data_IF_162557376600
#
_entry.id   IF_162557376600
#
_cell.length_a   1.000
_cell.length_b   1.000
_cell.length_c   1.000
_cell.angle_alpha   90.00
_cell.angle_beta   90.00
_cell.angle_gamma   90.00
#
_symmetry.space_group_name_H-M   'P 1'
#
loop_
_entity.id
_entity.type
_entity.pdbx_description
1 polymer ?
#
# COMPACT_ATOMS: atom_id res chain seq x y z
N UNK A 1 -10.95 -43.68 -5.85
CA UNK A 1 -11.45 -42.38 -6.10
C UNK A 1 -12.66 -42.03 -4.92
N UNK A 2 -12.77 -40.97 -4.47
CA UNK A 2 -14.11 -40.74 -3.57
C UNK A 2 -15.05 -40.45 -4.61
N UNK A 3 -16.02 -41.08 -4.57
CA UNK A 3 -17.51 -40.65 -5.46
C UNK A 3 -18.65 -39.50 -5.02
N UNK A 4 -18.85 -38.72 -6.05
CA UNK A 4 -19.92 -37.12 -5.89
C UNK A 4 -21.13 -37.93 -4.60
N UNK A 5 -21.49 -38.98 -4.66
CA UNK A 5 -22.34 -39.99 -3.80
C UNK A 5 -21.85 -39.79 -1.90
N UNK A 6 -20.56 -40.36 -2.50
CA UNK A 6 -19.98 -39.69 -0.87
C UNK A 6 -19.37 -38.73 -0.53
N UNK A 7 -19.25 -38.16 -1.01
CA UNK A 7 -19.20 -36.69 -0.47
C UNK A 7 -20.61 -36.20 0.11
N UNK A 8 -21.50 -36.41 -0.77
CA UNK A 8 -22.95 -36.00 -0.04
C UNK A 8 -23.77 -36.56 0.82
N UNK A 9 -23.07 -37.81 1.58
CA UNK A 9 -23.50 -38.38 2.59
C UNK A 9 -22.78 -37.67 3.68
N UNK A 10 -21.51 -37.67 3.41
CA UNK A 10 -20.57 -37.28 4.65
C UNK A 10 -21.57 -35.95 4.89
N UNK A 11 -21.80 -35.11 3.95
CA UNK A 11 -22.11 -33.60 4.30
C UNK A 11 -23.17 -33.90 4.90
N UNK A 12 -24.08 -34.84 4.33
CA UNK A 12 -25.51 -34.83 5.29
C UNK A 12 -25.40 -35.47 7.00
N UNK A 13 -24.19 -36.17 7.12
CA UNK A 13 -23.90 -36.90 8.25
C UNK A 13 -23.57 -36.08 9.08
N UNK A 14 -22.69 -34.22 8.25
CA UNK A 14 -22.01 -33.76 9.23
C UNK A 14 -23.19 -33.01 9.67
N UNK A 15 -24.08 -32.10 8.72
CA UNK A 15 -25.43 -31.71 9.58
C UNK A 15 -26.21 -32.39 10.23
N UNK A 16 -26.48 -33.43 10.22
CA UNK A 16 -26.87 -34.30 11.45
C UNK A 16 -26.71 -33.96 12.07
N UNK A 17 -25.10 -34.25 12.32
CA UNK A 17 -24.51 -34.31 13.94
C UNK A 17 -24.19 -33.35 14.61
N UNK A 18 -24.38 -31.74 13.45
CA UNK A 18 -24.49 -30.57 14.25
C UNK A 18 -25.89 -29.87 14.56
N UNK A 19 -26.99 -30.62 14.07
CA UNK A 19 -28.17 -30.19 14.33
C UNK A 19 -28.47 -29.11 12.97
N UNK A 20 -27.30 -28.81 11.99
CA UNK A 20 -27.43 -27.25 11.43
C UNK A 20 -26.46 -27.68 10.09
N UNK A 21 -26.88 -26.64 9.19
CA UNK A 21 -25.63 -26.85 8.20
C UNK A 21 -24.18 -26.63 8.04
N UNK A 22 -23.34 -27.63 8.08
CA UNK A 22 -21.58 -27.21 8.41
C UNK A 22 -20.88 -26.51 7.48
N UNK A 23 -20.37 -25.44 8.01
CA UNK A 23 -19.10 -25.02 8.09
C UNK A 23 -18.06 -25.41 7.76
N UNK A 24 -17.28 -25.12 6.90
CA UNK A 24 -15.99 -26.03 6.31
C UNK A 24 -15.00 -26.33 7.52
N UNK A 25 -14.87 -25.61 8.63
CA UNK A 25 -14.24 -25.25 9.79
C UNK A 25 -14.78 -26.13 10.86
N UNK A 26 -16.47 -26.08 11.18
CA UNK A 26 -17.01 -27.31 11.95
C UNK A 26 -17.13 -28.97 11.01
N UNK A 27 -16.67 -28.95 9.87
CA UNK A 27 -16.68 -30.36 8.67
C UNK A 27 -15.73 -30.91 9.42
N UNK A 28 -14.36 -30.21 9.33
CA UNK A 28 -13.30 -30.70 9.70
C UNK A 28 -12.69 -31.35 11.32
N UNK A 29 -13.71 -30.36 11.84
CA UNK A 29 -13.61 -30.77 12.94
C UNK A 29 -14.15 -31.89 13.71
N UNK A 30 -15.87 -32.73 12.75
CA UNK A 30 -16.03 -33.32 12.92
C UNK A 30 -15.23 -34.81 12.49
N UNK A 31 -13.94 -34.67 11.69
CA UNK A 31 -13.21 -36.02 11.56
C UNK A 31 -13.69 -36.70 10.50
N UNK A 32 -14.50 -36.35 9.62
CA UNK A 32 -15.07 -36.65 8.78
C UNK A 32 -14.48 -37.49 7.28
N UNK A 33 -14.91 -38.43 7.16
CA UNK A 33 -14.51 -38.91 5.75
C UNK A 33 -14.96 -38.90 4.23
N UNK A 34 -15.16 -38.57 3.20
CA UNK A 34 -14.11 -37.79 2.89
C UNK A 34 -13.62 -36.37 3.21
N UNK A 35 -12.58 -36.12 3.19
CA UNK A 35 -11.92 -34.44 3.45
C UNK A 35 -12.49 -33.83 3.03
N UNK A 36 -12.82 -32.35 3.65
CA UNK A 36 -12.75 -31.38 3.01
C UNK A 36 -12.49 -30.53 1.75
N UNK A 37 -11.15 -31.28 1.40
CA UNK A 37 -10.48 -30.60 0.29
C UNK A 37 -10.84 -31.65 -0.99
N UNK A 38 -10.98 -32.67 -0.19
CA UNK A 38 -11.79 -33.99 -1.14
C UNK A 38 -12.92 -33.55 -1.89
N UNK A 39 -13.72 -32.93 -0.93
CA UNK A 39 -15.37 -32.61 -1.28
C UNK A 39 -15.32 -31.75 -2.67
N UNK A 40 -14.12 -30.75 -1.89
CA UNK A 40 -14.04 -29.51 -3.17
C UNK A 40 -13.50 -29.89 -4.49
N UNK A 41 -12.65 -30.82 -4.44
CA UNK A 41 -12.08 -31.19 -5.34
C UNK A 41 -12.97 -31.95 -6.55
N UNK A 42 -13.85 -33.03 -5.57
CA UNK A 42 -15.15 -33.59 -6.64
C UNK A 42 -15.72 -32.67 -6.78
N UNK A 43 -16.25 -31.70 -5.92
CA UNK A 43 -17.79 -31.36 -6.33
C UNK A 43 -18.16 -29.71 -6.51
N UNK A 44 -16.22 -29.22 -6.83
CA UNK A 44 -16.54 -27.52 -6.92
C UNK A 44 -16.14 -26.47 -5.68
N UNK A 45 -17.12 -25.97 -5.55
CA UNK A 45 -16.67 -24.75 -4.00
C UNK A 45 -17.59 -25.66 -2.97
N UNK A 46 -17.18 -25.17 -2.10
CA UNK A 46 -18.01 -25.64 -0.82
C UNK A 46 -19.45 -25.37 -0.47
N UNK A 47 -20.07 -24.38 -0.66
CA UNK A 47 -21.14 -24.06 -0.91
C UNK A 47 -22.19 -24.70 -2.09
N UNK A 48 -21.54 -24.90 -3.06
CA UNK A 48 -22.02 -25.97 -4.56
C UNK A 48 -22.57 -27.47 -3.62
N UNK A 49 -21.72 -27.65 -2.94
CA UNK A 49 -21.45 -29.15 -2.30
C UNK A 49 -22.51 -29.02 -1.18
N UNK A 50 -22.81 -28.13 -0.60
CA UNK A 50 -23.95 -28.26 0.39
C UNK A 50 -25.30 -27.42 -0.43
N UNK A 51 -25.27 -27.16 -1.47
CA UNK A 51 -26.54 -27.36 -2.45
C UNK A 51 -27.37 -27.81 -2.61
N UNK A 52 -26.21 -29.07 -3.45
CA UNK A 52 -26.29 -31.10 -3.96
C UNK A 52 -26.51 -31.50 -3.16
N UNK A 53 -25.94 -31.37 -1.89
CA UNK A 53 -26.60 -32.23 -0.37
C UNK A 53 -28.12 -31.72 -0.11
N UNK A 54 -28.32 -30.64 -0.67
CA UNK A 54 -29.59 -29.90 -0.11
C UNK A 54 -29.55 -29.85 1.44
N UNK A 55 -28.63 -29.10 1.48
CA UNK A 55 -28.07 -28.11 2.77
C UNK A 55 -28.37 -26.37 2.33
N UNK A 56 -28.62 -25.87 3.74
CA UNK A 56 -28.51 -25.01 3.75
C UNK A 56 -26.40 -24.11 3.19
N UNK A 57 -27.14 -23.10 2.07
CA UNK A 57 -25.79 -22.42 1.70
C UNK A 57 -25.40 -20.94 3.05
N UNK A 58 -24.35 -20.94 2.93
CA UNK A 58 -23.86 -19.27 3.12
C UNK A 58 -24.17 -18.85 2.10
N UNK A 59 -25.11 -17.70 1.88
CA UNK A 59 -25.13 -16.75 0.31
C UNK A 59 -24.24 -15.61 1.20
N UNK A 60 -23.12 -15.73 0.08
CA UNK A 60 -21.74 -14.56 -0.07
C UNK A 60 -23.07 -13.04 -0.44
N UNK A 61 -23.99 -13.49 -0.85
CA UNK A 61 -24.72 -12.28 -1.37
C UNK A 61 -26.30 -12.21 0.08
N UNK A 62 -26.35 -12.94 0.57
CA UNK A 62 -26.88 -12.66 1.75
C UNK A 62 -25.90 -11.43 2.87
N UNK A 63 -24.65 -11.08 2.56
CA UNK A 63 -24.15 -9.47 3.21
C UNK A 63 -24.83 -8.78 2.41
N UNK A 64 -25.95 -7.88 1.50
CA UNK A 64 -26.85 -7.88 1.56
C UNK A 64 -27.05 -7.33 2.36
N UNK A 65 -26.58 -5.88 2.68
CA UNK A 65 -27.43 -5.10 3.63
C UNK A 65 -27.33 -5.55 5.51
N UNK A 66 -26.02 -5.74 5.81
CA UNK A 66 -25.62 -5.74 7.17
C UNK A 66 -26.04 -4.45 7.38
N UNK A 67 -26.27 -3.46 8.49
CA UNK A 67 -26.40 -2.09 8.43
C UNK A 67 -25.19 -1.48 8.30
N UNK A 68 -25.42 -0.78 8.19
CA UNK A 68 -23.85 0.45 7.79
C UNK A 68 -23.83 1.17 9.34
N UNK A 69 -22.72 0.65 9.91
CA UNK A 69 -22.27 0.61 11.05
C UNK A 69 -22.70 2.83 11.25
N UNK A 70 -22.63 3.39 12.66
CA UNK A 70 -22.57 4.82 12.04
C UNK A 70 -21.63 5.35 12.23
N UNK A 71 -21.09 6.55 11.73
CA UNK A 71 -19.60 7.21 11.66
C UNK A 71 -19.23 7.32 13.06
N UNK A 72 -18.10 6.78 13.06
CA UNK A 72 -17.24 7.09 14.07
C UNK A 72 -16.95 8.88 13.95
N UNK A 73 -16.62 9.11 16.00
CA UNK A 73 -16.78 10.51 15.97
C UNK A 73 -15.13 10.99 15.71
N UNK A 74 -14.80 10.46 15.40
CA UNK A 74 -13.29 11.08 14.97
C UNK A 74 -12.92 11.32 13.40
N UNK A 75 -14.18 10.15 12.95
CA UNK A 75 -13.88 10.42 11.34
C UNK A 75 -14.42 11.74 10.72
N UNK A 76 -13.79 12.38 10.07
CA UNK A 76 -14.18 13.41 8.91
C UNK A 76 -14.30 13.36 7.86
N UNK A 77 -15.73 13.16 7.29
CA UNK A 77 -15.91 13.24 6.14
C UNK A 77 -16.48 14.45 5.81
N UNK A 78 -16.44 14.64 3.97
CA UNK A 78 -16.43 16.14 3.38
C UNK A 78 -18.24 15.76 3.43
N UNK A 79 -18.91 17.55 3.88
CA UNK A 79 -20.26 17.74 4.20
C UNK A 79 -21.30 17.54 2.74
N UNK A 80 -20.54 17.16 1.65
CA UNK A 80 -21.46 16.91 0.70
C UNK A 80 -21.76 15.16 0.86
N UNK A 81 -21.13 14.78 1.47
CA UNK A 81 -20.72 13.33 1.49
C UNK A 81 -21.32 12.59 2.86
N UNK A 82 -22.92 11.45 2.64
CA UNK A 82 -23.21 11.18 3.63
C UNK A 82 -22.46 9.60 3.57
N UNK A 83 -21.97 9.14 5.24
CA UNK A 83 -21.78 7.87 5.57
C UNK A 83 -22.35 6.73 5.27
N UNK A 84 -23.46 6.92 5.22
CA UNK A 84 -24.56 5.65 4.86
C UNK A 84 -24.53 5.46 3.73
N UNK A 85 -24.14 6.44 2.71
CA UNK A 85 -24.24 6.18 1.30
C UNK A 85 -22.73 6.03 0.47
N UNK A 86 -22.08 5.68 1.42
CA UNK A 86 -20.33 5.38 1.12
C UNK A 86 -20.44 3.64 0.62
N UNK A 87 -19.40 3.74 -0.13
CA UNK A 87 -19.13 2.34 -0.19
C UNK A 87 -18.34 1.81 0.85
N UNK A 88 -17.93 0.56 1.45
CA UNK A 88 -17.69 -0.37 2.33
C UNK A 88 -16.35 0.13 2.17
N UNK A 89 -15.20 0.59 1.02
CA UNK A 89 -14.20 1.07 0.86
C UNK A 89 -14.10 2.07 0.82
N UNK A 90 -14.73 3.09 0.65
CA UNK A 90 -14.43 4.90 0.99
C UNK A 90 -15.06 4.70 2.42
N UNK A 91 -15.88 4.08 3.34
CA UNK A 91 -15.67 4.03 4.44
C UNK A 91 -14.25 3.53 5.25
N UNK A 92 -13.59 2.63 4.33
CA UNK A 92 -12.15 1.85 4.99
C UNK A 92 -11.47 3.36 4.87
N UNK A 93 -10.97 3.72 3.47
CA UNK A 93 -10.57 4.87 3.04
C UNK A 93 -10.55 5.84 4.53
N UNK A 94 -11.96 7.06 4.82
CA UNK A 94 -11.84 7.99 5.69
C UNK A 94 -11.13 7.49 6.90
N UNK A 95 -11.90 6.10 7.03
CA UNK A 95 -10.87 5.41 9.02
C UNK A 95 -9.75 5.34 8.59
N UNK A 96 -9.30 5.41 7.75
CA UNK A 96 -7.45 5.24 7.71
C UNK A 96 -6.79 5.65 6.93
N UNK A 97 -7.37 7.26 6.99
CA UNK A 97 -7.02 8.85 6.28
C UNK A 97 -5.70 9.23 6.95
N UNK A 98 -6.21 9.28 8.07
CA UNK A 98 -5.63 10.44 9.20
C UNK A 98 -4.10 9.46 9.14
N UNK A 99 -4.59 8.09 9.85
CA UNK A 99 -3.12 7.41 10.03
C UNK A 99 -2.62 7.10 9.03
N UNK A 100 -2.87 6.86 7.91
CA UNK A 100 -1.93 6.85 6.45
C UNK A 100 -1.28 7.96 6.26
N UNK A 101 -1.77 9.42 6.55
CA UNK A 101 -1.31 10.63 6.60
C UNK A 101 0.19 10.70 7.08
N UNK A 102 -0.29 10.34 8.90
CA UNK A 102 0.77 10.76 9.54
C UNK A 102 2.02 9.66 9.28
N UNK A 103 1.64 8.47 8.97
CA UNK A 103 2.61 7.45 8.63
C UNK A 103 3.41 7.71 7.33
N UNK A 104 2.80 7.93 6.10
CA UNK A 104 3.92 8.86 5.12
C UNK A 104 4.85 10.43 5.85
N UNK A 105 3.68 10.93 6.49
CA UNK A 105 4.30 12.09 7.07
C UNK A 105 5.80 11.49 7.93
N UNK A 106 5.67 10.98 8.77
CA UNK A 106 6.69 10.38 9.60
C UNK A 106 7.76 9.86 8.83
N UNK A 107 7.84 8.53 7.92
CA UNK A 107 8.50 8.42 6.37
C UNK A 107 9.47 9.52 5.74
N UNK A 108 8.61 10.42 5.46
CA UNK A 108 9.42 11.44 4.63
C UNK A 108 10.00 12.04 5.56
N UNK A 109 9.79 12.52 7.14
CA UNK A 109 10.74 13.18 7.66
C UNK A 109 11.70 12.50 8.49
N UNK A 110 11.75 11.11 8.50
CA UNK A 110 13.11 10.05 8.47
C UNK A 110 14.08 10.07 7.21
N UNK A 111 13.44 9.85 6.22
CA UNK A 111 14.25 10.18 5.17
C UNK A 111 14.77 11.73 5.41
N UNK A 112 14.45 12.78 5.20
CA UNK A 112 14.81 14.12 5.47
C UNK A 112 15.70 14.37 6.28
N UNK A 113 15.58 13.61 7.36
CA UNK A 113 17.04 13.33 8.91
C UNK A 113 17.79 13.08 8.11
N UNK A 114 17.95 11.25 7.59
CA UNK A 114 18.96 10.97 7.15
C UNK A 114 19.32 11.46 6.15
N UNK A 115 19.05 12.32 4.88
CA UNK A 115 19.69 13.24 4.38
C UNK A 115 20.46 14.31 4.29
N UNK A 116 19.89 14.49 5.21
CA UNK A 116 20.55 15.72 6.48
C UNK A 116 21.67 14.95 6.73
N UNK A 117 22.03 14.07 8.15
CA UNK A 117 22.61 13.65 7.80
C UNK A 117 24.27 12.50 7.14
N UNK A 118 23.27 12.66 6.10
CA UNK A 118 24.30 11.71 5.02
C UNK A 118 24.97 13.44 4.56
N UNK A 119 24.57 14.42 4.28
CA UNK A 119 25.09 15.22 3.44
C UNK A 119 26.06 16.10 4.53
N UNK A 120 25.80 16.38 5.66
CA UNK A 120 26.39 16.42 6.63
C UNK A 120 28.05 15.51 6.68
N UNK A 121 28.02 14.54 6.86
CA UNK A 121 29.02 13.27 6.65
C UNK A 121 30.21 13.11 5.52
N UNK A 122 28.95 13.46 4.66
CA UNK A 122 29.96 12.93 3.27
C UNK A 122 29.75 13.53 2.14
N UNK A 123 29.12 14.79 2.28
CA UNK A 123 29.09 15.76 0.99
C UNK A 123 29.72 17.23 1.16
N UNK A 124 30.47 17.36 0.33
CA UNK A 124 31.05 18.86 -0.21
C UNK A 124 30.89 19.38 -1.42
N UNK A 125 30.75 20.58 -1.82
CA UNK A 125 30.55 20.99 -2.81
C UNK A 125 32.03 20.86 -3.65
N UNK A 126 31.86 19.92 -4.93
CA UNK A 126 32.77 19.70 -5.64
C UNK A 126 33.88 20.94 -6.78
N UNK A 127 32.44 22.23 -6.23
CA UNK A 127 33.66 23.40 -7.05
C UNK A 127 34.15 24.48 -6.05
N UNK A 128 33.65 24.44 -5.00
CA UNK A 128 34.06 25.60 -4.08
C UNK A 128 34.20 25.08 -2.41
N UNK A 129 33.94 23.66 -2.29
CA UNK A 129 34.61 23.41 -0.86
C UNK A 129 33.36 23.21 0.41
N UNK A 130 32.65 24.29 -0.04
CA UNK A 130 30.84 25.09 1.05
C UNK A 130 30.92 23.36 1.37
N UNK A 131 30.65 23.07 2.76
CA UNK A 131 30.30 21.64 3.17
C UNK A 131 28.69 21.84 4.12
N UNK A 132 28.44 23.36 4.35
CA UNK A 132 26.89 23.09 4.74
C UNK A 132 25.83 22.20 4.33
N UNK A 133 25.58 21.14 5.12
CA UNK A 133 24.02 20.77 4.25
C UNK A 133 23.22 21.37 3.62
N UNK A 134 22.49 22.16 4.45
CA UNK A 134 21.38 22.97 3.76
C UNK A 134 21.78 23.83 2.63
N UNK A 135 22.95 24.04 2.06
CA UNK A 135 23.82 24.75 1.01
C UNK A 135 23.64 24.02 -0.23
N UNK A 136 24.08 22.93 0.21
CA UNK A 136 24.06 21.24 -1.03
C UNK A 136 23.66 21.19 -1.59
N UNK A 137 23.39 20.82 -2.62
CA UNK A 137 22.50 20.13 -3.88
C UNK A 137 22.80 19.35 -5.07
N UNK A 138 22.21 18.20 -5.00
CA UNK A 138 22.79 17.39 -5.83
C UNK A 138 22.56 17.33 -7.50
N UNK A 139 22.99 17.28 -8.42
CA UNK A 139 22.97 17.89 -9.66
C UNK A 139 23.53 16.90 -10.91
N UNK A 140 22.75 16.85 -11.68
CA UNK A 140 22.77 15.71 -12.37
C UNK A 140 23.00 15.95 -13.88
N UNK A 141 24.40 15.50 -13.85
CA UNK A 141 25.52 16.47 -15.63
C UNK A 141 24.28 15.57 -16.39
N UNK A 142 23.22 14.27 -16.70
CA UNK A 142 22.56 14.09 -17.82
C UNK A 142 20.77 14.42 -17.85
N UNK A 143 20.33 14.91 -18.39
CA UNK A 143 19.27 15.75 -18.28
C UNK A 143 17.71 15.00 -17.97
N UNK A 144 17.89 13.74 -17.81
CA UNK A 144 16.48 13.07 -17.11
C UNK A 144 16.47 12.49 -16.06
N UNK A 145 16.52 13.01 -14.81
CA UNK A 145 16.66 11.52 -13.45
C UNK A 145 15.96 12.31 -12.77
N UNK A 146 14.83 11.60 -11.69
CA UNK A 146 14.34 12.67 -10.71
C UNK A 146 15.26 13.45 -9.27
N UNK A 147 14.85 14.79 -8.92
CA UNK A 147 15.49 15.08 -8.02
C UNK A 147 15.23 14.32 -6.99
N UNK A 148 16.71 14.44 -6.28
CA UNK A 148 16.72 13.69 -5.10
C UNK A 148 15.65 14.18 -3.91
N UNK A 149 14.86 15.46 -3.89
CA UNK A 149 13.89 16.45 -3.54
C UNK A 149 12.55 15.72 -3.94
N UNK A 150 12.41 15.07 -4.66
CA UNK A 150 11.26 14.79 -5.14
C UNK A 150 11.10 13.45 -4.91
N UNK A 151 12.77 12.75 -4.69
CA UNK A 151 12.01 10.93 -4.18
C UNK A 151 11.57 11.25 -2.70
N UNK A 152 12.56 12.43 -2.27
CA UNK A 152 12.32 12.23 -0.55
C UNK A 152 10.51 12.74 -0.57
N UNK A 153 9.49 13.46 -1.27
CA UNK A 153 8.40 13.89 -1.13
C UNK A 153 7.75 12.62 -1.91
N UNK A 154 7.82 11.93 -2.38
CA UNK A 154 7.40 10.25 -3.04
C UNK A 154 7.92 9.46 -1.91
N UNK A 155 9.06 9.98 -1.04
CA UNK A 155 9.30 8.76 -0.03
C UNK A 155 9.56 7.58 -0.05
N UNK A 156 10.66 7.78 -1.24
CA UNK A 156 11.32 6.48 -1.86
C UNK A 156 12.40 5.77 -0.88
N UNK A 157 12.49 4.79 -0.64
CA UNK A 157 13.68 4.06 0.48
C UNK A 157 14.63 4.64 0.20
N UNK A 158 15.78 4.70 1.29
CA UNK A 158 17.27 5.13 1.03
C UNK A 158 17.80 4.64 0.41
N UNK A 159 17.83 2.59 -0.27
CA UNK A 159 18.72 2.76 -1.15
C UNK A 159 19.19 3.32 -2.39
N UNK A 160 17.28 3.44 -3.13
CA UNK A 160 16.86 4.10 -4.10
C UNK A 160 17.58 5.42 -3.79
N UNK A 161 17.44 5.93 -3.03
CA UNK A 161 17.97 7.70 -2.71
C UNK A 161 19.54 7.99 -2.56
N UNK A 162 20.12 7.05 -2.24
CA UNK A 162 21.35 6.34 -2.29
C UNK A 162 22.13 6.54 -3.62
N UNK A 163 21.91 5.23 -4.30
CA UNK A 163 21.73 5.14 -5.80
C UNK A 163 21.75 5.95 -6.45
N UNK A 164 20.66 6.89 -6.80
CA UNK A 164 20.63 8.49 -7.49
C UNK A 164 21.65 9.39 -6.74
N UNK A 165 22.04 9.32 -5.61
CA UNK A 165 23.17 10.49 -5.09
C UNK A 165 24.66 9.58 -5.66
N UNK A 166 24.78 8.58 -5.91
CA UNK A 166 25.82 8.16 -6.25
C UNK A 166 26.09 8.97 -7.66
N UNK A 167 24.82 8.85 -8.64
CA UNK A 167 25.06 9.49 -10.25
C UNK A 167 25.10 11.08 -10.11
N UNK A 168 24.76 11.91 -9.01
CA UNK A 168 25.34 13.33 -8.91
C UNK A 168 26.07 13.72 -8.57
N UNK A 169 26.12 14.58 -9.15
CA UNK A 169 27.62 15.91 -8.23
C UNK A 169 27.45 16.51 -7.60
N UNK A 170 27.26 16.61 -6.32
CA UNK A 170 27.27 17.37 -5.44
C UNK A 170 27.87 18.86 -5.46
N UNK A 171 26.85 19.92 -5.77
CA UNK A 171 27.22 21.22 -5.83
C UNK A 171 26.38 22.15 -4.79
N UNK A 172 27.23 23.49 -4.19
CA UNK A 172 26.80 24.05 -3.47
C UNK A 172 25.04 25.00 -4.34
N UNK A 173 24.61 25.51 -3.61
CA UNK A 173 22.86 26.35 -4.87
C UNK A 173 23.31 27.54 -5.34
N UNK A 174 24.66 27.85 -4.94
CA UNK A 174 25.05 29.17 -6.14
C UNK A 174 26.23 28.31 -7.21
N UNK A 175 27.14 27.25 -7.01
CA UNK A 175 27.48 27.09 -7.99
C UNK A 175 26.54 26.22 -8.93
N UNK A 176 25.40 25.10 -7.84
CA UNK A 176 24.57 24.63 -9.49
C UNK A 176 24.00 25.45 -10.22
N UNK A 177 23.73 26.82 -9.59
CA UNK A 177 22.79 27.81 -10.59
C UNK A 177 23.98 28.24 -11.58
N UNK A 178 25.39 28.22 -11.30
CA UNK A 178 26.10 28.75 -12.47
C UNK A 178 26.05 27.81 -13.17
N UNK A 179 26.33 26.24 -13.21
CA UNK A 179 26.24 24.88 -14.33
C UNK A 179 25.31 25.50 -14.62
N UNK A 180 23.92 25.46 -14.90
CA UNK A 180 22.64 26.11 -15.66
C UNK A 180 22.85 27.32 -15.87
N UNK A 181 23.84 28.08 -15.49
CA UNK A 181 23.48 29.50 -16.52
C UNK A 181 23.66 29.68 -17.60
N UNK A 182 22.76 30.69 -18.44
CA UNK A 182 23.24 30.66 -19.70
C UNK A 182 23.28 32.54 -20.00
N UNK A 183 24.32 32.89 -19.39
CA UNK A 183 24.94 34.23 -19.40
C UNK A 183 24.58 35.08 -20.58
N UNK A 184 23.87 35.94 -21.10
CA UNK A 184 23.64 36.86 -22.29
C UNK A 184 25.19 37.63 -22.71
N UNK A 185 25.70 37.43 -23.66
CA UNK A 185 26.99 37.92 -24.33
C UNK A 185 26.75 39.43 -24.02
N UNK A 186 27.72 40.13 -23.01
CA UNK A 186 27.48 41.31 -22.50
C UNK A 186 28.89 42.04 -23.31
N UNK A 187 28.38 43.02 -24.49
CA UNK A 187 29.29 43.97 -25.04
C UNK A 187 29.95 45.10 -23.87
N UNK A 188 31.42 44.90 -23.59
CA UNK A 188 31.73 45.79 -22.63
C UNK A 188 31.73 47.15 -23.38
N UNK A 189 31.29 47.57 -24.60
CA UNK A 189 31.86 48.82 -24.57
C UNK A 189 30.32 49.68 -24.80
N UNK A 190 29.50 49.11 -24.05
CA UNK A 190 28.41 49.61 -23.70
C UNK A 190 27.70 50.12 -22.23
N UNK A 191 28.60 50.11 -21.48
CA UNK A 191 28.39 50.86 -20.07
C UNK A 191 29.07 52.19 -20.04
#
# INVERSE_FOLDING_TARGET
>A
MTTEEACLEALREAADRLGESPTKAQYEELGLTPASATIMETMGRWNAAKERAGLETFDRGATGDQPVQPKPEWVDIPADLKWAELTSQQRWYYKNREERIERKDRHRAEIRRWLYAYKDRHCVCARCNEGRPPCLDFHHPNEKEHSIATMVVNGHSKENIREEIERCIVLCANCHRLEHADPPECDPTRL
#
